data_IF_312329581449
#
_entry.id   IF_312329581449
#
_cell.length_a   1.000
_cell.length_b   1.000
_cell.length_c   1.000
_cell.angle_alpha   90.00
_cell.angle_beta   90.00
_cell.angle_gamma   90.00
#
_symmetry.space_group_name_H-M   'P 1'
#
loop_
_entity.id
_entity.type
_entity.pdbx_description
1 polymer ?
#
# COMPACT_ATOMS: atom_id res chain seq x y z
N UNK A 1 -0.87 -11.99 -29.61
CA UNK A 1 0.18 -11.02 -28.47
C UNK A 1 -0.32 -11.91 -26.96
N UNK A 2 1.13 -12.81 -26.69
CA UNK A 2 1.12 -13.70 -25.65
C UNK A 2 1.19 -12.99 -24.36
N UNK A 3 0.50 -12.88 -23.42
CA UNK A 3 1.16 -12.15 -21.95
C UNK A 3 1.85 -13.06 -21.25
N UNK A 4 3.37 -12.72 -21.27
CA UNK A 4 4.05 -14.31 -20.01
C UNK A 4 3.48 -14.51 -18.77
N UNK A 5 3.02 -15.63 -18.34
CA UNK A 5 2.84 -16.29 -17.57
C UNK A 5 3.81 -15.63 -15.78
N UNK A 6 3.15 -15.20 -15.65
CA UNK A 6 3.77 -14.71 -14.09
C UNK A 6 4.37 -15.84 -12.97
N UNK A 7 4.98 -16.40 -12.63
CA UNK A 7 5.00 -17.39 -11.46
C UNK A 7 4.76 -16.89 -9.87
N UNK A 8 4.40 -17.35 -9.07
CA UNK A 8 4.45 -17.12 -7.62
C UNK A 8 5.91 -16.53 -7.10
N UNK A 9 6.83 -17.00 -7.45
CA UNK A 9 8.04 -16.79 -6.91
C UNK A 9 8.30 -15.03 -7.11
N UNK A 10 7.92 -15.02 -8.83
CA UNK A 10 8.40 -13.70 -9.14
C UNK A 10 7.08 -12.16 -7.97
N UNK A 11 6.16 -12.67 -7.30
CA UNK A 11 5.53 -12.05 -6.72
C UNK A 11 5.64 -11.96 -5.04
N UNK A 12 6.75 -12.88 -4.66
CA UNK A 12 7.56 -12.95 -2.87
C UNK A 12 9.06 -12.87 -3.54
N UNK A 13 9.59 -11.35 -3.59
CA UNK A 13 10.57 -10.99 -3.04
C UNK A 13 11.30 -11.61 -1.66
N UNK A 14 12.27 -12.40 -2.10
CA UNK A 14 13.07 -13.34 -1.66
C UNK A 14 13.77 -12.05 -0.12
N UNK A 15 12.93 -12.34 1.25
CA UNK A 15 13.71 -11.94 2.37
C UNK A 15 14.75 -12.66 3.20
N UNK A 16 16.13 -12.68 2.94
CA UNK A 16 16.84 -13.06 3.68
C UNK A 16 16.89 -12.72 5.37
N UNK A 17 16.69 -13.46 6.12
CA UNK A 17 15.94 -13.80 7.40
C UNK A 17 17.42 -13.67 8.13
N UNK A 18 18.37 -12.30 8.69
CA UNK A 18 19.48 -12.43 9.44
C UNK A 18 18.61 -12.66 10.83
N UNK A 19 19.46 -14.15 11.63
CA UNK A 19 19.50 -14.53 13.26
C UNK A 19 20.41 -14.02 13.64
N UNK A 20 20.21 -13.74 14.82
CA UNK A 20 21.49 -13.43 15.62
C UNK A 20 21.08 -13.92 17.27
N UNK A 21 21.61 -14.98 17.43
CA UNK A 21 22.07 -15.95 18.54
C UNK A 21 23.11 -15.23 19.58
N UNK A 22 22.42 -14.60 20.67
CA UNK A 22 22.76 -13.50 22.10
C UNK A 22 21.22 -13.44 23.04
N UNK A 23 21.48 -14.02 24.36
CA UNK A 23 20.19 -14.11 25.07
C UNK A 23 19.83 -12.42 25.70
N UNK A 24 20.61 -11.43 25.61
CA UNK A 24 19.89 -10.00 25.61
C UNK A 24 19.58 -9.81 24.75
N UNK A 25 19.30 -10.16 22.87
CA UNK A 25 18.20 -9.74 21.94
C UNK A 25 16.95 -10.26 22.10
N UNK A 26 16.46 -11.47 22.93
CA UNK A 26 15.17 -11.99 23.16
C UNK A 26 14.18 -11.00 24.03
N UNK A 27 15.16 -10.58 24.89
CA UNK A 27 14.15 -9.63 25.62
C UNK A 27 13.86 -8.16 24.64
N UNK A 28 14.75 -7.57 24.05
CA UNK A 28 14.30 -6.64 23.32
C UNK A 28 13.70 -6.97 22.32
N UNK A 29 13.84 -8.24 21.38
CA UNK A 29 12.76 -8.65 20.14
C UNK A 29 11.61 -9.13 20.97
N UNK A 30 10.87 -9.46 22.28
CA UNK A 30 9.46 -9.46 23.14
C UNK A 30 9.55 -8.11 22.85
N UNK A 31 10.05 -7.02 23.89
CA UNK A 31 9.45 -6.36 23.44
C UNK A 31 9.06 -5.23 22.52
N UNK A 32 10.14 -5.52 21.38
CA UNK A 32 9.42 -4.52 20.08
C UNK A 32 8.49 -5.42 19.00
N UNK A 33 8.51 -6.66 19.30
CA UNK A 33 7.46 -7.66 18.58
C UNK A 33 5.90 -7.20 19.49
N UNK A 34 5.47 -6.79 20.62
CA UNK A 34 4.49 -6.59 21.82
C UNK A 34 4.02 -5.38 21.12
N UNK A 35 5.01 -3.93 21.04
CA UNK A 35 4.84 -2.65 20.16
C UNK A 35 4.54 -2.72 18.97
N UNK A 36 5.06 -3.93 17.97
CA UNK A 36 4.42 -3.71 16.84
C UNK A 36 3.01 -4.29 16.76
N UNK A 37 3.14 -4.93 17.30
CA UNK A 37 1.17 -6.00 17.59
C UNK A 37 0.41 -4.75 18.15
N UNK A 38 0.62 -4.13 18.95
CA UNK A 38 -0.50 -2.95 19.24
C UNK A 38 -0.40 -1.65 18.34
N UNK A 39 0.47 -1.48 17.91
CA UNK A 39 0.27 -0.53 16.75
C UNK A 39 -0.48 -1.17 15.71
N UNK A 40 -0.05 -1.87 15.40
CA UNK A 40 -1.16 -3.18 13.94
C UNK A 40 -2.45 -3.20 14.69
N UNK A 41 -2.44 -3.77 15.64
CA UNK A 41 -4.28 -3.47 16.43
C UNK A 41 -4.85 -2.18 16.11
N UNK A 42 -3.87 -1.17 16.78
CA UNK A 42 -4.56 0.11 16.57
C UNK A 42 -5.02 0.34 15.24
N UNK A 43 -3.84 0.50 13.74
CA UNK A 43 -4.04 0.95 12.92
C UNK A 43 -4.97 -0.28 12.36
N UNK A 44 -5.71 -0.96 12.62
CA UNK A 44 -6.59 -2.15 12.30
C UNK A 44 -7.82 -1.49 12.44
N UNK A 45 -7.96 -1.54 13.96
CA UNK A 45 -9.20 -0.49 14.14
C UNK A 45 -9.47 0.97 13.79
N UNK A 46 -8.63 2.26 13.54
CA UNK A 46 -8.59 3.00 13.12
C UNK A 46 -9.16 2.98 11.72
N UNK A 47 -8.49 1.68 11.12
CA UNK A 47 -8.84 1.73 9.39
C UNK A 47 -10.32 1.19 9.49
N UNK A 48 -10.60 0.50 10.25
CA UNK A 48 -11.76 -0.03 10.14
C UNK A 48 -12.91 1.22 10.29
N UNK A 49 -12.46 2.08 11.09
CA UNK A 49 -13.68 3.48 11.38
C UNK A 49 -13.54 4.06 10.29
N UNK A 50 -12.32 4.27 9.21
CA UNK A 50 -12.08 5.34 8.15
C UNK A 50 -12.83 4.28 7.16
N UNK A 51 -12.59 2.98 7.25
CA UNK A 51 -13.20 2.23 6.07
C UNK A 51 -14.55 2.25 6.28
N UNK A 52 -15.16 2.57 6.95
CA UNK A 52 -16.81 2.12 7.84
C UNK A 52 -17.71 3.59 7.05
N UNK A 53 -16.68 4.86 7.22
CA UNK A 53 -17.07 5.76 7.08
C UNK A 53 -16.89 6.19 5.46
N UNK A 54 -16.49 6.02 4.81
CA UNK A 54 -16.12 6.09 3.27
C UNK A 54 -16.62 5.12 2.41
N UNK A 55 -17.16 3.85 2.86
CA UNK A 55 -17.15 2.91 2.47
C UNK A 55 -18.24 3.36 1.00
N UNK A 56 -19.66 3.73 1.60
CA UNK A 56 -20.51 4.29 0.77
C UNK A 56 -20.47 5.39 -0.18
N UNK A 57 -19.28 6.38 0.11
CA UNK A 57 -18.95 7.45 -0.84
C UNK A 57 -17.67 7.48 -1.05
N UNK A 58 -17.50 6.08 -1.69
CA UNK A 58 -15.76 5.86 -2.56
C UNK A 58 -15.54 6.24 -3.45
N UNK A 59 -16.63 6.39 -4.01
CA UNK A 59 -16.49 6.57 -5.35
C UNK A 59 -17.20 8.42 -6.05
N UNK A 60 -17.18 8.82 -4.84
CA UNK A 60 -17.93 9.99 -4.60
C UNK A 60 -16.72 11.24 -4.50
N UNK A 61 -15.89 11.06 -2.86
CA UNK A 61 -14.46 11.38 -2.27
C UNK A 61 -13.43 11.17 -2.97
N UNK A 62 -13.21 10.38 -3.60
CA UNK A 62 -12.28 9.27 -4.36
C UNK A 62 -11.04 9.53 -3.48
N UNK A 63 -10.91 9.81 -2.48
CA UNK A 63 -9.83 10.03 -1.60
C UNK A 63 -8.95 8.73 -1.45
N UNK A 64 -7.53 9.49 -1.40
CA UNK A 64 -6.73 8.80 -1.93
C UNK A 64 -5.17 9.58 -0.88
N UNK A 65 -4.36 8.53 -0.53
CA UNK A 65 -3.01 9.17 0.32
C UNK A 65 -2.17 7.89 0.17
N UNK A 66 -0.58 8.77 0.50
CA UNK A 66 0.44 7.71 0.17
C UNK A 66 1.41 8.38 1.40
N UNK A 67 2.14 7.38 2.18
CA UNK A 67 2.62 7.47 3.41
C UNK A 67 3.99 7.22 2.85
N UNK A 68 5.10 7.74 2.41
CA UNK A 68 6.26 7.68 1.80
C UNK A 68 7.43 8.68 1.74
N UNK A 69 8.83 8.35 1.52
CA UNK A 69 9.82 9.05 1.56
C UNK A 69 10.09 9.46 0.06
N UNK A 70 10.32 11.47 -0.23
CA UNK A 70 10.67 11.80 -0.86
C UNK A 70 12.48 11.70 -0.82
N UNK A 71 12.73 11.10 -1.76
CA UNK A 71 14.54 10.81 -2.04
C UNK A 71 15.45 10.56 -1.39
N UNK A 72 14.70 10.26 0.19
CA UNK A 72 15.74 9.42 1.72
C UNK A 72 15.33 10.22 2.55
N UNK A 73 14.46 11.52 2.40
CA UNK A 73 13.79 12.04 3.31
C UNK A 73 13.33 11.70 4.43
N UNK A 74 12.82 12.81 5.73
CA UNK A 74 11.36 12.28 6.44
C UNK A 74 10.14 11.68 5.82
N UNK A 75 9.69 10.65 6.32
CA UNK A 75 8.27 9.99 5.71
C UNK A 75 6.82 11.26 5.92
N UNK A 76 6.91 11.06 4.87
CA UNK A 76 5.63 12.64 4.18
C UNK A 76 4.49 11.45 4.23
N UNK A 77 3.10 12.45 4.57
CA UNK A 77 1.65 11.73 4.07
C UNK A 77 1.47 13.04 2.94
N UNK A 78 1.06 12.51 1.70
CA UNK A 78 0.79 12.65 0.27
C UNK A 78 -0.73 12.37 0.24
N UNK A 79 -1.92 13.55 0.35
CA UNK A 79 -3.19 13.39 0.38
C UNK A 79 -3.56 13.89 -1.71
N UNK A 80 -4.54 13.13 -1.71
CA UNK A 80 -5.18 13.62 -3.21
C UNK A 80 -6.26 12.75 -3.78
N UNK A 81 -6.23 12.23 -4.73
CA UNK A 81 -7.78 11.61 -5.19
C UNK A 81 -7.60 11.15 -6.45
N UNK A 82 -8.04 9.42 -6.28
CA UNK A 82 -8.21 8.46 -7.39
C UNK A 82 -9.35 9.56 -8.73
N UNK A 83 -8.78 9.04 -9.55
CA UNK A 83 -9.26 9.47 -10.92
C UNK A 83 -10.26 8.66 -11.41
N UNK A 84 -9.09 7.56 -12.29
CA UNK A 84 -10.05 6.19 -13.03
C UNK A 84 -9.40 5.10 -12.18
N UNK A 85 -10.61 4.10 -12.25
CA UNK A 85 -10.28 2.76 -11.39
C UNK A 85 -10.79 1.70 -12.69
N UNK A 86 -9.43 1.30 -13.20
CA UNK A 86 -8.91 0.22 -14.27
C UNK A 86 -9.46 -1.39 -13.66
N UNK A 87 -10.73 -1.92 -14.39
CA UNK A 87 -10.84 -3.50 -13.72
C UNK A 87 -10.02 -4.17 -15.02
N UNK A 88 -9.36 -5.14 -14.32
CA UNK A 88 -8.55 -6.00 -15.11
C UNK A 88 -9.74 -7.60 -14.60
N UNK A 89 -9.85 -7.87 -13.40
CA UNK A 89 -11.27 -9.01 -13.13
C UNK A 89 -12.32 -8.09 -12.40
N UNK A 90 -12.98 -8.99 -11.64
CA UNK A 90 -13.84 -8.37 -10.89
C UNK A 90 -13.41 -8.02 -9.45
N UNK A 91 -12.11 -8.67 -8.49
CA UNK A 91 -11.51 -8.20 -7.55
C UNK A 91 -10.04 -7.50 -7.83
N UNK A 92 -9.59 -7.55 -9.41
CA UNK A 92 -8.02 -7.10 -9.26
C UNK A 92 -8.51 -5.75 -9.96
N UNK A 93 -7.89 -4.53 -9.84
CA UNK A 93 -8.28 -3.07 -10.05
C UNK A 93 -6.81 -2.93 -9.74
N UNK A 94 -6.42 -1.62 -10.86
CA UNK A 94 -5.38 -0.63 -11.11
C UNK A 94 -5.93 0.46 -10.78
N UNK A 95 -5.53 1.42 -10.02
CA UNK A 95 -5.97 3.10 -10.07
C UNK A 95 -4.95 4.38 -10.70
N UNK A 96 -5.55 5.20 -11.28
CA UNK A 96 -4.75 6.42 -11.55
C UNK A 96 -5.11 7.31 -10.23
N UNK A 97 -4.35 8.23 -10.36
CA UNK A 97 -4.46 9.07 -8.84
C UNK A 97 -3.51 10.88 -9.01
N UNK A 98 -4.13 11.61 -8.50
CA UNK A 98 -3.15 13.07 -8.41
C UNK A 98 -2.24 12.91 -7.34
N UNK A 99 -2.67 12.28 -6.65
CA UNK A 99 -1.49 12.45 -4.79
C UNK A 99 -0.61 12.42 -5.68
N UNK A 100 0.79 13.19 -5.22
CA UNK A 100 1.89 14.07 -5.24
C UNK A 100 3.13 12.60 -4.70
N UNK A 101 3.59 11.87 -5.74
CA UNK A 101 5.06 11.15 -5.89
C UNK A 101 6.16 12.14 -6.37
N UNK A 102 7.40 11.20 -5.92
CA UNK A 102 7.91 11.12 -6.67
C UNK A 102 9.11 9.88 -6.68
N UNK A 103 10.37 9.87 -7.65
CA UNK A 103 10.69 8.37 -7.82
C UNK A 103 11.05 7.62 -6.50
N UNK A 104 11.76 7.58 -5.45
CA UNK A 104 11.47 7.55 -3.91
C UNK A 104 10.30 6.92 -3.54
N UNK A 105 9.19 7.08 -4.37
CA UNK A 105 7.75 6.84 -3.61
C UNK A 105 7.16 5.53 -3.69
N UNK A 106 8.17 4.92 -5.09
CA UNK A 106 7.70 3.67 -6.24
C UNK A 106 7.95 2.33 -4.96
N UNK A 107 7.48 1.98 -5.36
CA UNK A 107 6.71 0.42 -4.02
C UNK A 107 5.93 0.82 -3.06
N UNK A 108 5.68 2.31 -3.12
CA UNK A 108 4.96 2.67 -1.21
C UNK A 108 3.31 2.10 -1.67
N UNK A 109 2.58 2.23 -0.54
CA UNK A 109 1.24 1.45 -1.27
C UNK A 109 0.49 2.36 -0.98
N UNK A 110 -0.62 2.58 -1.93
CA UNK A 110 -1.82 3.70 -2.22
C UNK A 110 -2.91 2.88 -1.90
N UNK A 111 -3.14 4.09 -0.78
CA UNK A 111 -4.20 4.21 0.54
C UNK A 111 -5.45 4.74 -0.26
N UNK A 112 -5.89 3.85 -0.95
CA UNK A 112 -7.34 3.70 -1.29
C UNK A 112 -8.53 3.85 -0.01
N UNK A 113 -9.13 4.97 -0.15
CA UNK A 113 -10.31 4.98 1.39
C UNK A 113 -11.49 4.51 0.88
N UNK A 114 -12.02 3.84 1.63
CA UNK A 114 -13.91 3.09 1.35
C UNK A 114 -13.37 2.00 0.62
N UNK A 115 -12.22 1.68 0.34
CA UNK A 115 -12.15 -0.05 -0.05
C UNK A 115 -11.10 -1.45 0.56
N UNK A 116 -11.49 -2.38 1.09
CA UNK A 116 -10.72 -2.99 1.80
C UNK A 116 -9.48 -3.54 0.56
N UNK A 117 -8.02 -3.63 0.63
CA UNK A 117 -7.39 -3.78 0.12
C UNK A 117 -6.11 -4.70 0.71
N UNK A 118 -6.07 -5.57 1.37
CA UNK A 118 -5.50 -6.58 2.11
C UNK A 118 -6.38 -8.19 1.29
N UNK A 119 -5.07 -8.69 1.34
CA UNK A 119 -3.90 -8.94 1.53
C UNK A 119 -2.83 -7.93 0.38
N UNK A 120 -3.41 -7.78 -0.94
CA UNK A 120 -2.82 -7.12 -1.80
C UNK A 120 -2.72 -5.66 -2.42
N UNK A 121 -2.49 -4.96 -1.75
CA UNK A 121 -2.44 -3.45 -1.63
C UNK A 121 -1.76 -2.81 -2.93
N UNK A 122 -3.16 -2.14 -3.68
CA UNK A 122 -1.89 -1.58 -4.69
C UNK A 122 -1.39 -0.51 -4.03
N UNK A 123 0.72 -0.87 -4.69
CA UNK A 123 1.23 0.04 -4.79
C UNK A 123 1.64 0.98 -6.13
N UNK A 124 1.98 2.13 -5.52
CA UNK A 124 2.94 3.46 -6.40
C UNK A 124 3.74 2.59 -7.73
N UNK A 125 3.36 2.70 -8.72
CA UNK A 125 4.14 1.94 -9.81
C UNK A 125 4.49 3.24 -10.93
N UNK A 126 4.31 4.00 -11.04
CA UNK A 126 5.10 4.98 -11.73
C UNK A 126 3.66 6.89 -11.79
N UNK A 127 4.20 7.11 -13.62
CA UNK A 127 3.22 8.28 -13.58
C UNK A 127 3.06 8.19 -15.41
N UNK A 128 1.92 8.26 -15.62
CA UNK A 128 1.69 8.26 -17.25
C UNK A 128 2.08 10.07 -17.97
N UNK A 129 1.50 9.90 -18.66
CA UNK A 129 2.39 11.20 -19.66
C UNK A 129 1.78 12.49 -19.57
N UNK A 130 0.36 11.74 -18.88
CA UNK A 130 -0.67 13.14 -18.45
C UNK A 130 -0.18 13.39 -17.52
N UNK A 131 0.65 13.09 -16.42
CA UNK A 131 0.95 13.56 -15.23
C UNK A 131 0.25 12.63 -14.19
N UNK A 132 -0.86 11.83 -14.37
CA UNK A 132 -1.51 10.97 -13.14
C UNK A 132 -0.35 10.09 -12.87
N UNK A 133 -0.65 9.68 -11.45
CA UNK A 133 0.21 8.54 -10.98
C UNK A 133 -1.03 7.63 -11.09
N UNK A 134 -0.13 6.38 -11.20
CA UNK A 134 -0.34 4.89 -11.38
C UNK A 134 -0.70 4.00 -10.32
N UNK A 135 -0.95 3.04 -10.01
CA UNK A 135 -0.86 1.98 -9.07
C UNK A 135 -0.64 0.65 -10.11
N UNK A 136 -0.03 -0.18 -9.49
CA UNK A 136 0.25 -2.00 -9.51
C UNK A 136 -1.33 -2.42 -9.62
N UNK A 137 -1.48 -3.58 -10.01
CA UNK A 137 -2.32 -4.33 -9.51
C UNK A 137 -2.55 -4.35 -7.85
N UNK A 138 -4.21 -4.27 -7.83
CA UNK A 138 -3.91 -4.64 -6.25
C UNK A 138 -5.44 -5.42 -6.14
N UNK A 139 -5.70 -6.12 -5.36
CA UNK A 139 -6.95 -7.08 -4.77
C UNK A 139 -7.73 -6.13 -4.65
N UNK A 140 -8.99 -5.70 -4.45
CA UNK A 140 -10.07 -4.51 -3.89
C UNK A 140 -11.06 -5.23 -3.60
N UNK A 141 -11.75 -5.24 -2.46
CA UNK A 141 -13.45 -5.86 -2.18
C UNK A 141 -13.98 -4.84 -1.84
#
# INVERSE_FOLDING_TARGET
>A
MVLPEYTLEDLYGGYETQSSEGGEADLHKHLIGSKVYDIKTRLDVLWRKVHNKYKQTRDIHKLTFIVSHPHGCPKHISIGRWVEKYHVTNFVCKFSYTTSTCPGSSGAYVNIVGYDTCPYQPVHSGTLANNLNYSGFGIII
#
